data_IF_431581050859
#
_entry.id   IF_431581050859
#
_cell.length_a   1.000
_cell.length_b   1.000
_cell.length_c   1.000
_cell.angle_alpha   90.00
_cell.angle_beta   90.00
_cell.angle_gamma   90.00
#
_symmetry.space_group_name_H-M   'P 1'
#
loop_
_entity.id
_entity.type
_entity.pdbx_description
1 polymer ?
#
# COMPACT_ATOMS: atom_id res chain seq x y z
N UNK A 1 6.17 5.63 -25.61
CA UNK A 1 7.58 5.94 -25.01
C UNK A 1 6.90 6.85 -23.70
N UNK A 2 7.72 5.50 -22.44
CA UNK A 2 7.03 6.41 -21.58
C UNK A 2 8.91 6.97 -20.61
N UNK A 3 8.13 8.42 -20.10
CA UNK A 3 9.48 8.95 -18.96
C UNK A 3 9.34 9.17 -17.87
N UNK A 4 9.38 8.73 -16.77
CA UNK A 4 9.27 8.14 -15.39
C UNK A 4 10.27 9.71 -14.66
N UNK A 5 9.66 10.70 -14.09
CA UNK A 5 10.91 11.78 -13.46
C UNK A 5 10.23 11.53 -11.86
N UNK A 6 11.28 11.63 -11.36
CA UNK A 6 11.44 11.02 -9.64
C UNK A 6 12.25 12.15 -8.67
N UNK A 7 12.65 12.19 -7.84
CA UNK A 7 13.67 12.58 -6.92
C UNK A 7 14.85 11.56 -6.89
N UNK A 8 16.26 12.08 -6.94
CA UNK A 8 17.52 11.67 -6.54
C UNK A 8 17.84 11.84 -4.58
N UNK A 9 17.63 11.16 -4.30
CA UNK A 9 17.97 10.62 -2.73
C UNK A 9 19.43 10.56 -2.82
N UNK A 10 20.38 10.88 -1.59
CA UNK A 10 21.30 10.27 -1.40
C UNK A 10 21.39 8.42 -1.40
N UNK A 11 20.52 8.19 -0.58
CA UNK A 11 20.35 6.71 -0.63
C UNK A 11 20.13 5.82 -1.63
N UNK A 12 19.41 6.70 -2.92
CA UNK A 12 18.83 6.10 -4.23
C UNK A 12 19.30 5.26 -4.68
N UNK A 13 19.15 3.67 -4.85
CA UNK A 13 19.32 2.72 -5.51
C UNK A 13 19.24 2.51 -7.33
N UNK A 14 20.63 2.76 -8.15
CA UNK A 14 20.15 2.37 -9.31
C UNK A 14 18.43 1.79 -9.67
N UNK A 15 18.11 2.28 -10.96
CA UNK A 15 17.24 2.30 -11.30
C UNK A 15 17.84 1.57 -13.22
N UNK A 16 16.89 0.40 -13.12
CA UNK A 16 16.97 -0.31 -14.78
C UNK A 16 15.93 -0.88 -14.78
N UNK A 17 15.58 -0.29 -16.00
CA UNK A 17 14.24 0.24 -16.62
C UNK A 17 14.23 -0.11 -18.15
N UNK A 18 13.30 -0.83 -18.61
CA UNK A 18 13.27 -0.59 -19.77
C UNK A 18 12.48 0.70 -20.63
N UNK A 19 12.07 1.32 -19.76
CA UNK A 19 12.09 2.98 -20.25
C UNK A 19 12.55 4.54 -19.95
N UNK A 20 12.68 5.10 -20.15
CA UNK A 20 13.44 6.57 -19.91
C UNK A 20 12.89 6.63 -18.50
N UNK A 21 14.02 6.85 -17.49
CA UNK A 21 14.35 7.47 -16.20
C UNK A 21 14.76 9.01 -16.21
N UNK A 22 14.40 9.90 -15.21
CA UNK A 22 14.69 10.96 -15.24
C UNK A 22 14.82 11.35 -13.50
N UNK A 23 16.02 11.51 -12.59
CA UNK A 23 16.03 11.58 -11.10
C UNK A 23 16.89 13.20 -11.30
N UNK A 24 15.53 13.74 -10.13
CA UNK A 24 16.12 15.25 -10.45
C UNK A 24 16.70 15.36 -8.57
N UNK A 25 18.27 15.81 -8.58
CA UNK A 25 18.74 16.07 -7.35
C UNK A 25 18.28 17.72 -7.03
N UNK A 26 17.94 17.65 -5.65
CA UNK A 26 17.07 18.60 -5.20
C UNK A 26 18.03 19.48 -3.97
N UNK A 27 18.34 20.75 -3.93
CA UNK A 27 18.56 21.08 -2.65
C UNK A 27 18.05 20.94 -1.46
N UNK A 28 16.65 21.41 -1.08
CA UNK A 28 15.94 20.90 -0.38
C UNK A 28 15.46 20.01 -0.08
N UNK A 29 15.40 18.81 1.03
CA UNK A 29 15.08 17.87 1.15
C UNK A 29 14.32 17.41 1.93
N UNK A 30 13.60 18.08 2.43
CA UNK A 30 11.97 18.14 3.41
C UNK A 30 11.45 20.01 3.55
N UNK A 31 9.74 19.94 3.95
CA UNK A 31 9.10 20.41 4.76
C UNK A 31 8.91 21.65 3.18
N UNK A 32 8.37 22.99 3.24
CA UNK A 32 7.82 23.32 2.16
C UNK A 32 8.43 24.02 1.09
N UNK A 33 9.59 24.11 1.10
CA UNK A 33 11.11 24.55 0.40
C UNK A 33 11.44 22.90 -0.43
N UNK A 34 11.28 22.13 -0.14
CA UNK A 34 11.25 21.05 -0.74
C UNK A 34 10.43 21.25 -1.64
N UNK A 35 9.13 21.05 -1.75
CA UNK A 35 7.82 20.89 -2.32
C UNK A 35 8.11 22.26 -3.41
N UNK A 36 7.96 23.06 -3.08
CA UNK A 36 8.24 24.47 -3.82
C UNK A 36 9.64 24.34 -4.87
N UNK A 37 10.76 23.43 -4.72
CA UNK A 37 12.17 23.24 -5.55
C UNK A 37 11.80 22.44 -6.51
N UNK A 38 10.98 21.11 -5.81
CA UNK A 38 10.73 20.17 -6.89
C UNK A 38 9.70 20.75 -7.65
N UNK A 39 8.40 21.27 -7.46
CA UNK A 39 7.07 21.67 -8.30
C UNK A 39 7.90 23.02 -9.23
N UNK A 40 8.60 23.26 -8.64
CA UNK A 40 9.35 24.95 -9.74
C UNK A 40 10.17 24.13 -10.88
N UNK A 41 11.37 23.00 -10.62
CA UNK A 41 12.68 22.36 -11.37
C UNK A 41 11.18 21.27 -12.35
N UNK A 42 10.13 20.69 -11.94
CA UNK A 42 9.34 19.98 -12.07
C UNK A 42 8.53 20.37 -13.55
N UNK A 43 8.43 21.49 -12.96
CA UNK A 43 7.67 22.66 -14.53
C UNK A 43 8.33 22.93 -15.41
N UNK A 44 9.88 23.41 -15.00
CA UNK A 44 10.86 23.66 -15.73
C UNK A 44 10.98 22.70 -17.04
N UNK A 45 11.14 21.42 -16.15
CA UNK A 45 11.47 20.33 -16.97
C UNK A 45 10.69 19.89 -17.91
N UNK A 46 9.39 19.79 -17.47
CA UNK A 46 7.83 19.55 -18.09
C UNK A 46 7.99 20.11 -19.36
N UNK A 47 8.20 21.96 -19.20
CA UNK A 47 7.51 22.94 -20.63
C UNK A 47 8.70 22.53 -21.55
N UNK A 48 9.99 21.87 -21.31
CA UNK A 48 10.91 21.37 -22.53
C UNK A 48 10.43 20.22 -23.38
N UNK A 49 9.53 19.56 -22.47
CA UNK A 49 9.50 18.43 -23.08
C UNK A 49 8.43 18.27 -24.11
N UNK A 50 8.70 17.37 -25.21
CA UNK A 50 7.32 16.61 -25.75
C UNK A 50 6.89 15.36 -25.82
N UNK A 51 5.70 15.71 -25.22
CA UNK A 51 4.67 15.07 -24.84
C UNK A 51 2.79 14.92 -25.19
N UNK A 52 2.44 13.43 -25.25
CA UNK A 52 1.25 13.77 -26.22
C UNK A 52 -0.02 13.16 -24.65
N UNK A 53 0.66 12.66 -23.26
CA UNK A 53 -0.29 12.87 -22.18
C UNK A 53 0.86 13.16 -21.13
N UNK A 54 0.53 13.99 -19.88
CA UNK A 54 0.78 13.75 -19.16
C UNK A 54 -0.07 12.85 -17.81
N UNK A 55 0.97 12.22 -16.85
CA UNK A 55 0.63 11.44 -15.54
C UNK A 55 1.14 12.14 -14.26
N UNK A 56 0.31 12.84 -13.44
CA UNK A 56 0.84 13.04 -12.27
C UNK A 56 0.19 12.19 -11.00
N UNK A 57 1.51 11.58 -10.30
CA UNK A 57 1.21 10.76 -9.36
C UNK A 57 1.28 11.65 -8.14
N UNK A 58 0.11 11.30 -7.44
CA UNK A 58 -0.24 12.30 -6.22
C UNK A 58 0.13 13.91 -6.00
N UNK A 59 -0.77 14.51 -5.01
CA UNK A 59 -1.02 15.53 -4.89
C UNK A 59 0.25 16.96 -5.28
N UNK A 60 1.25 16.24 -4.99
CA UNK A 60 2.69 16.99 -4.02
C UNK A 60 3.46 17.37 -6.21
N UNK A 61 2.97 16.24 -6.95
CA UNK A 61 3.24 16.89 -8.39
C UNK A 61 2.38 17.20 -9.21
N UNK A 62 1.26 17.59 -9.03
CA UNK A 62 -0.42 17.67 -9.62
C UNK A 62 -0.46 19.31 -10.40
N UNK A 63 0.46 20.53 -9.48
CA UNK A 63 0.22 21.62 -9.80
C UNK A 63 1.23 21.86 -10.77
N UNK A 64 2.56 21.47 -11.76
CA UNK A 64 3.15 21.91 -11.88
C UNK A 64 2.53 21.09 -13.22
N UNK A 65 2.31 19.35 -13.43
CA UNK A 65 1.42 18.96 -14.22
C UNK A 65 0.79 19.49 -15.04
N UNK A 66 -0.81 20.66 -14.02
CA UNK A 66 -1.71 20.90 -14.43
C UNK A 66 -1.30 22.33 -15.03
N UNK A 67 -0.40 23.00 -14.68
CA UNK A 67 -0.09 24.18 -15.45
C UNK A 67 0.32 23.76 -16.98
N UNK A 68 1.50 22.72 -16.75
CA UNK A 68 2.06 22.41 -18.31
C UNK A 68 1.11 22.18 -19.10
N UNK A 69 0.33 21.25 -18.32
CA UNK A 69 -1.17 20.71 -19.69
C UNK A 69 -2.11 21.92 -20.01
N UNK A 70 -2.61 22.66 -19.24
CA UNK A 70 -3.22 24.37 -19.79
C UNK A 70 -2.07 25.02 -20.89
N UNK A 71 -0.91 24.94 -20.56
CA UNK A 71 0.41 25.82 -21.63
C UNK A 71 0.33 25.15 -22.48
N UNK A 72 0.26 23.48 -22.74
CA UNK A 72 0.84 23.32 -23.86
C UNK A 72 -0.66 22.60 -24.68
N UNK A 73 -1.51 22.13 -23.94
CA UNK A 73 -3.25 21.74 -24.25
C UNK A 73 -3.18 20.24 -24.53
N UNK A 74 -1.95 20.02 -23.28
CA UNK A 74 -2.02 18.28 -23.38
C UNK A 74 -2.60 17.93 -21.87
N UNK A 75 -3.07 16.62 -22.65
CA UNK A 75 -4.10 15.98 -21.67
C UNK A 75 -3.50 15.10 -20.11
N UNK A 76 -4.04 15.52 -19.06
CA UNK A 76 -3.59 15.34 -17.99
C UNK A 76 -4.46 14.06 -16.89
N UNK A 77 -3.73 13.52 -16.78
CA UNK A 77 -4.17 12.16 -16.13
C UNK A 77 -3.89 11.98 -14.43
N UNK A 78 -4.43 12.49 -13.71
CA UNK A 78 -4.29 12.37 -12.16
C UNK A 78 -4.33 11.25 -11.71
N UNK A 79 -3.29 10.28 -11.03
CA UNK A 79 -3.50 9.26 -10.37
C UNK A 79 -3.36 9.53 -8.36
N UNK A 80 -4.42 9.62 -7.85
CA UNK A 80 -3.81 9.77 -6.23
C UNK A 80 -3.86 8.43 -5.66
N UNK A 81 -3.00 7.92 -4.79
CA UNK A 81 -2.77 6.94 -3.71
C UNK A 81 -3.63 6.88 -2.87
N UNK A 82 -3.73 7.94 -2.18
CA UNK A 82 -4.23 8.35 -0.87
C UNK A 82 -5.35 9.40 -0.76
N UNK A 83 -6.45 9.68 0.11
CA UNK A 83 -6.80 10.93 0.54
C UNK A 83 -5.93 12.02 0.83
N UNK A 84 -5.16 12.70 0.02
CA UNK A 84 -3.70 13.46 0.38
C UNK A 84 -3.98 14.20 1.43
N UNK A 85 -4.83 14.97 1.58
CA UNK A 85 -5.38 15.89 2.92
C UNK A 85 -5.87 15.59 4.06
N UNK A 86 -5.89 13.81 3.94
CA UNK A 86 -6.17 13.25 5.15
C UNK A 86 -5.27 12.52 6.25
N UNK A 87 -3.57 12.78 5.45
CA UNK A 87 -2.74 11.80 5.77
C UNK A 87 -2.32 12.24 7.34
N UNK A 88 -1.88 11.99 8.09
CA UNK A 88 -2.10 11.79 9.41
C UNK A 88 -0.88 12.81 9.28
N UNK A 89 0.22 13.13 8.95
CA UNK A 89 1.47 13.64 8.80
C UNK A 89 0.67 15.40 9.10
N UNK A 90 -0.27 15.52 8.05
CA UNK A 90 -1.44 17.19 8.44
C UNK A 90 -1.72 17.60 9.62
N UNK A 91 -1.82 16.24 10.43
CA UNK A 91 -2.56 16.25 11.58
C UNK A 91 -2.86 17.81 12.25
N UNK A 92 -1.19 17.70 12.12
CA UNK A 92 -1.03 18.72 13.29
C UNK A 92 -0.31 19.87 12.27
N UNK A 93 -0.73 19.97 11.18
CA UNK A 93 -0.25 21.30 10.20
C UNK A 93 -1.42 22.06 9.32
N UNK A 94 -2.10 22.86 10.32
CA UNK A 94 -3.32 23.30 9.92
C UNK A 94 -3.05 23.87 8.39
N UNK A 95 -1.95 25.13 8.23
CA UNK A 95 -2.01 25.61 7.25
C UNK A 95 -1.17 24.95 6.16
N UNK A 96 -0.53 24.22 6.21
CA UNK A 96 0.37 23.35 5.14
C UNK A 96 -1.26 22.27 4.16
N UNK A 97 -2.21 21.91 5.13
CA UNK A 97 -3.29 21.42 4.62
C UNK A 97 -4.60 21.98 3.99
N UNK A 98 -4.20 23.86 4.37
CA UNK A 98 -5.29 24.34 4.15
C UNK A 98 -4.62 24.61 2.58
N UNK A 99 -3.00 24.60 2.48
CA UNK A 99 -2.63 25.30 1.10
C UNK A 99 -2.84 23.79 -0.01
N UNK A 100 -2.64 22.52 0.61
CA UNK A 100 -3.03 21.67 -0.47
C UNK A 100 -4.37 21.63 -0.63
N UNK A 101 -5.32 21.92 0.08
CA UNK A 101 -6.79 21.76 -0.12
C UNK A 101 -6.84 22.79 -1.23
N UNK A 102 -6.78 23.86 -1.27
CA UNK A 102 -6.44 24.88 -1.72
C UNK A 102 -6.00 24.72 -3.79
N UNK A 103 -4.88 23.90 -3.26
CA UNK A 103 -4.44 23.28 -5.11
C UNK A 103 -5.35 22.13 -5.35
N UNK A 104 -6.11 21.16 -4.58
CA UNK A 104 -6.99 19.97 -5.09
C UNK A 104 -7.99 20.95 -5.14
N UNK A 105 -9.16 21.79 -4.47
CA UNK A 105 -10.26 22.48 -4.57
C UNK A 105 -10.12 23.42 -6.25
N UNK A 106 -8.88 24.09 -6.71
CA UNK A 106 -8.73 24.93 -7.87
C UNK A 106 -8.51 23.81 -8.43
N UNK A 107 -7.99 22.87 -8.78
CA UNK A 107 -7.31 21.68 -9.75
C UNK A 107 -8.67 20.67 -10.19
N UNK A 108 -8.59 20.04 -9.22
CA UNK A 108 -9.29 18.70 -9.47
C UNK A 108 -10.75 19.15 -10.14
N UNK A 109 -11.50 19.62 -9.84
CA UNK A 109 -13.01 20.05 -10.93
C UNK A 109 -12.62 20.32 -12.45
N UNK A 110 -11.14 20.93 -12.98
CA UNK A 110 -11.19 21.10 -13.97
C UNK A 110 -10.41 19.91 -14.77
N UNK A 111 -10.30 18.71 -13.92
CA UNK A 111 -9.31 17.47 -14.55
C UNK A 111 -10.49 16.52 -15.06
N UNK A 112 -11.03 15.95 -16.08
CA UNK A 112 -11.14 14.83 -16.99
C UNK A 112 -10.86 13.13 -16.30
N UNK A 113 -9.63 13.25 -16.54
CA UNK A 113 -8.81 11.95 -16.05
C UNK A 113 -8.58 11.79 -14.56
N UNK A 114 -9.06 11.05 -13.36
CA UNK A 114 -8.75 10.68 -12.29
C UNK A 114 -9.24 9.71 -11.74
N UNK A 115 -7.37 9.34 -11.71
CA UNK A 115 -7.70 7.78 -10.57
C UNK A 115 -7.44 7.81 -9.31
N UNK A 116 -7.85 6.85 -8.45
CA UNK A 116 -7.49 6.45 -7.02
C UNK A 116 -8.24 5.13 -6.77
N UNK A 117 -7.22 4.75 -5.45
CA UNK A 117 -7.14 3.68 -4.98
C UNK A 117 -8.11 2.73 -4.71
N UNK A 118 -9.01 3.10 -4.53
CA UNK A 118 -10.75 2.39 -4.03
C UNK A 118 -11.90 3.33 -4.11
N UNK A 119 -12.89 3.11 -4.21
CA UNK A 119 -14.23 3.51 -4.12
C UNK A 119 -14.43 4.13 -2.56
N UNK A 120 -14.23 4.19 -1.86
CA UNK A 120 -14.17 5.06 -0.30
C UNK A 120 -13.56 6.55 -0.73
N UNK A 121 -12.44 5.92 -1.25
CA UNK A 121 -11.24 7.39 -1.23
C UNK A 121 -12.26 7.99 -2.69
N UNK A 122 -12.65 7.34 -3.97
CA UNK A 122 -13.38 7.73 -4.85
C UNK A 122 -14.39 8.86 -4.57
N UNK A 123 -15.43 8.16 -3.55
CA UNK A 123 -16.62 8.94 -3.06
C UNK A 123 -16.39 9.99 -1.96
N UNK A 124 -15.35 10.38 -1.32
CA UNK A 124 -14.94 11.20 -0.77
C UNK A 124 -14.15 12.21 -1.76
N UNK A 125 -13.92 12.41 -2.91
CA UNK A 125 -13.29 13.28 -3.58
C UNK A 125 -14.53 13.64 -4.76
N UNK A 126 -15.66 12.98 -4.62
CA UNK A 126 -16.99 13.36 -5.24
C UNK A 126 -17.42 13.93 -4.19
N UNK A 127 -17.61 13.52 -2.99
CA UNK A 127 -18.52 14.84 -1.93
C UNK A 127 -17.59 15.68 -1.24
N UNK A 128 -16.41 15.93 -1.80
CA UNK A 128 -15.67 16.92 -1.36
C UNK A 128 -15.21 18.18 -2.38
N UNK A 129 -15.03 17.81 -3.57
CA UNK A 129 -14.82 18.28 -4.87
C UNK A 129 -15.64 18.23 -5.95
N UNK A 130 -16.63 17.33 -6.27
CA UNK A 130 -18.20 16.85 -7.01
C UNK A 130 -17.00 16.58 -8.33
N UNK A 131 -16.10 15.45 -7.84
CA UNK A 131 -15.14 14.93 -8.95
C UNK A 131 -16.27 13.76 -9.44
N UNK A 132 -16.01 12.89 -10.45
CA UNK A 132 -15.97 11.34 -10.51
C UNK A 132 -14.49 10.56 -11.08
N UNK A 133 -14.16 9.95 -10.09
CA UNK A 133 -12.48 9.69 -10.04
C UNK A 133 -12.52 7.88 -10.40
N UNK A 134 -12.20 6.97 -11.33
CA UNK A 134 -11.98 5.78 -11.49
C UNK A 134 -11.39 4.91 -10.65
N UNK A 135 -11.77 3.85 -10.31
CA UNK A 135 -10.70 2.95 -9.65
C UNK A 135 -9.84 2.11 -9.90
N UNK A 136 -8.84 2.53 -9.46
CA UNK A 136 -7.19 1.52 -10.27
C UNK A 136 -7.05 1.26 -9.27
N UNK A 137 -6.62 0.17 -8.36
CA UNK A 137 -6.13 -0.05 -7.16
C UNK A 137 -4.68 -0.68 -7.19
N UNK A 138 -3.77 -1.08 -6.33
CA UNK A 138 -2.71 -0.96 -6.61
C UNK A 138 -2.44 -2.59 -6.16
N UNK A 139 -2.44 -3.23 -7.26
CA UNK A 139 -2.48 -5.00 -6.92
C UNK A 139 -1.53 -4.91 -7.95
N UNK A 140 -0.64 -6.80 -7.17
CA UNK A 140 0.59 -7.08 -7.63
C UNK A 140 0.32 -7.50 -8.95
N UNK A 141 1.37 -8.17 -9.93
CA UNK A 141 1.57 -8.82 -11.15
C UNK A 141 1.36 -10.27 -10.69
N UNK A 142 0.71 -10.53 -11.36
CA UNK A 142 0.66 -12.30 -11.58
C UNK A 142 2.28 -13.46 -10.78
N UNK A 143 1.87 -13.98 -10.34
CA UNK A 143 3.65 -14.64 -9.56
C UNK A 143 3.76 -15.06 -11.14
N UNK A 144 4.87 -14.63 -11.00
CA UNK A 144 6.02 -15.40 -12.38
C UNK A 144 6.17 -17.31 -11.93
N UNK A 145 5.87 -18.00 -12.77
CA UNK A 145 6.15 -19.31 -12.45
C UNK A 145 7.37 -19.85 -12.14
N UNK A 146 7.96 -20.73 -11.45
CA UNK A 146 8.68 -20.71 -10.71
C UNK A 146 9.52 -20.46 -9.64
N UNK A 147 8.35 -19.04 -8.67
CA UNK A 147 8.66 -18.68 -7.61
C UNK A 147 8.86 -19.92 -6.38
N UNK A 148 9.54 -21.01 -5.67
CA UNK A 148 9.58 -21.59 -5.25
C UNK A 148 9.74 -20.85 -3.46
N UNK A 149 8.73 -21.21 -2.65
CA UNK A 149 9.24 -20.66 -1.00
C UNK A 149 10.03 -20.95 -0.78
N UNK A 150 10.94 -20.63 0.23
CA UNK A 150 11.48 -20.61 1.47
C UNK A 150 11.19 -21.84 2.16
N UNK A 151 12.61 -22.85 2.92
CA UNK A 151 12.26 -23.43 3.88
C UNK A 151 11.65 -22.71 5.42
N UNK A 152 11.15 -22.73 5.95
CA UNK A 152 10.87 -22.69 7.63
C UNK A 152 12.28 -22.53 8.15
N UNK A 153 12.68 -24.00 8.34
CA UNK A 153 14.10 -23.85 8.38
C UNK A 153 14.97 -23.44 8.44
N UNK A 154 15.31 -22.29 7.32
CA UNK A 154 16.82 -21.46 6.60
C UNK A 154 16.43 -20.20 7.37
N UNK A 155 15.20 -20.08 8.48
CA UNK A 155 15.12 -18.70 9.30
C UNK A 155 15.00 -19.44 11.07
N UNK A 156 14.97 -20.95 10.97
CA UNK A 156 15.00 -21.08 12.05
C UNK A 156 13.41 -21.46 12.81
N UNK A 157 12.49 -21.68 12.16
CA UNK A 157 11.31 -21.35 12.72
C UNK A 157 10.18 -23.07 12.39
N UNK A 158 10.33 -23.60 13.32
CA UNK A 158 10.07 -24.81 13.38
C UNK A 158 8.63 -25.38 12.73
N UNK A 159 9.15 -26.33 11.62
CA UNK A 159 7.89 -26.93 10.82
C UNK A 159 6.65 -26.78 11.21
N UNK A 160 6.32 -27.41 12.13
CA UNK A 160 5.04 -27.49 12.62
C UNK A 160 4.29 -26.33 13.29
N UNK A 161 5.29 -24.89 13.35
CA UNK A 161 5.01 -23.84 14.01
C UNK A 161 3.42 -23.65 12.80
N UNK A 162 2.75 -22.72 13.67
CA UNK A 162 1.37 -22.10 13.12
C UNK A 162 2.13 -20.41 12.85
N UNK A 163 2.14 -20.55 11.47
CA UNK A 163 3.13 -18.50 10.91
C UNK A 163 2.32 -17.88 10.83
N UNK A 164 2.02 -16.72 11.48
CA UNK A 164 1.59 -15.51 11.35
C UNK A 164 2.73 -14.51 10.34
N UNK A 165 2.22 -13.66 9.43
CA UNK A 165 2.89 -12.87 8.97
C UNK A 165 2.69 -11.27 8.77
N UNK A 166 2.87 -10.20 8.99
CA UNK A 166 3.00 -9.14 8.71
C UNK A 166 3.72 -8.58 8.13
N UNK A 167 3.72 -7.89 6.78
CA UNK A 167 4.46 -7.09 5.99
C UNK A 167 4.88 -5.83 5.84
N UNK A 168 5.61 -5.41 5.59
CA UNK A 168 5.67 -4.46 4.87
C UNK A 168 6.86 -3.03 5.39
N UNK A 169 6.79 -1.60 4.79
CA UNK A 169 7.77 -0.51 5.03
C UNK A 169 6.74 0.74 5.56
N UNK A 170 5.86 0.22 6.49
CA UNK A 170 4.82 1.21 7.00
C UNK A 170 4.47 0.13 8.48
N UNK A 171 5.18 -0.39 8.98
CA UNK A 171 5.10 -1.31 10.40
C UNK A 171 4.70 -0.26 11.43
N UNK A 172 3.69 0.84 11.60
CA UNK A 172 4.30 1.96 11.86
C UNK A 172 2.69 1.94 13.31
N UNK A 173 2.89 2.67 14.09
CA UNK A 173 1.78 3.12 15.27
C UNK A 173 0.29 2.92 14.72
N UNK A 174 -0.59 2.62 15.73
CA UNK A 174 -2.12 1.70 15.05
C UNK A 174 -2.29 1.08 13.90
N UNK A 175 -1.12 0.41 13.61
CA UNK A 175 -0.99 -0.90 12.52
C UNK A 175 -1.29 -1.77 13.39
N UNK A 176 -1.68 -2.16 14.66
CA UNK A 176 -2.08 -3.72 15.39
C UNK A 176 -0.82 -4.08 15.92
N UNK A 177 0.26 -3.79 15.49
CA UNK A 177 1.81 -4.64 15.90
C UNK A 177 1.63 -4.87 17.71
N UNK A 178 1.09 -3.43 18.45
CA UNK A 178 0.99 -3.81 20.02
C UNK A 178 0.17 -4.64 20.02
N UNK A 179 -1.18 -4.45 19.72
CA UNK A 179 -2.02 -5.66 20.60
C UNK A 179 -2.08 -6.92 19.86
N UNK A 180 -1.28 -7.28 18.79
CA UNK A 180 -0.86 -8.65 18.01
C UNK A 180 0.35 -9.47 19.13
N UNK A 181 1.33 -8.03 20.05
CA UNK A 181 1.80 -8.92 20.50
C UNK A 181 1.45 -9.06 22.29
N UNK A 182 0.43 -8.83 22.48
CA UNK A 182 -0.40 -8.92 23.42
C UNK A 182 -1.33 -10.50 23.02
N UNK A 183 -1.78 -9.89 22.50
CA UNK A 183 -2.14 -11.91 22.00
C UNK A 183 -1.42 -12.94 21.89
N UNK A 184 -0.41 -12.67 21.40
CA UNK A 184 0.82 -13.30 20.88
C UNK A 184 1.05 -14.06 22.53
N UNK A 185 1.06 -13.10 23.45
CA UNK A 185 1.65 -13.68 24.94
C UNK A 185 0.73 -14.58 25.18
N UNK A 186 -0.59 -14.70 24.70
CA UNK A 186 -1.47 -15.81 25.07
C UNK A 186 -1.94 -16.75 24.50
N UNK A 187 -1.44 -16.62 23.15
CA UNK A 187 -1.83 -18.02 22.07
C UNK A 187 -0.42 -19.04 22.76
N UNK A 188 -0.85 -19.97 22.26
CA UNK A 188 -0.29 -21.16 22.17
C UNK A 188 1.42 -21.27 21.64
N UNK A 189 2.12 -21.73 22.03
CA UNK A 189 3.37 -21.55 22.04
C UNK A 189 4.18 -22.17 20.56
N UNK A 190 3.23 -23.04 20.04
CA UNK A 190 3.44 -23.34 18.41
C UNK A 190 3.00 -21.84 17.66
N UNK A 191 2.45 -21.01 18.01
CA UNK A 191 1.69 -19.69 17.12
C UNK A 191 3.04 -19.00 17.27
N UNK A 192 3.87 -18.37 15.82
CA UNK A 192 5.11 -17.85 15.63
C UNK A 192 4.32 -16.81 14.81
N UNK A 193 5.20 -15.43 14.92
CA UNK A 193 5.15 -14.20 14.33
C UNK A 193 6.49 -14.13 13.47
N UNK A 194 5.95 -13.97 12.05
CA UNK A 194 7.30 -13.55 11.13
C UNK A 194 6.87 -11.92 10.53
N UNK A 195 7.48 -11.00 11.65
CA UNK A 195 7.91 -9.31 10.85
C UNK A 195 9.01 -9.01 9.75
N UNK A 196 8.01 -9.00 8.44
CA UNK A 196 9.11 -9.14 7.12
C UNK A 196 8.91 -6.84 6.63
N UNK A 197 9.91 -6.29 7.29
CA UNK A 197 9.59 -4.78 6.69
C UNK A 197 10.49 -3.66 7.80
N UNK A 198 10.06 -2.83 7.91
CA UNK A 198 10.76 -1.25 8.51
C UNK A 198 9.22 -0.42 9.38
N UNK A 199 9.26 -0.27 9.51
CA UNK A 199 8.13 1.10 10.48
C UNK A 199 8.96 1.61 11.90
N UNK A 200 7.92 2.36 12.14
CA UNK A 200 8.65 3.13 13.48
C UNK A 200 8.02 2.60 15.19
N UNK A 201 7.23 1.29 15.13
CA UNK A 201 7.09 0.59 15.64
C UNK A 201 8.05 -0.39 16.19
N UNK A 202 8.92 -0.87 14.99
CA UNK A 202 9.51 -1.86 15.56
C UNK A 202 10.94 -1.97 16.22
N UNK A 203 11.45 -0.76 16.35
CA UNK A 203 12.76 -1.14 17.87
C UNK A 203 11.93 -1.06 18.77
N UNK A 204 10.56 -0.60 19.24
CA UNK A 204 9.90 -1.47 20.71
C UNK A 204 9.34 -2.47 20.88
N UNK A 205 9.05 -3.12 19.44
CA UNK A 205 8.57 -4.42 19.63
C UNK A 205 10.05 -5.64 19.54
N UNK A 206 10.94 -4.62 18.79
CA UNK A 206 12.10 -6.37 19.06
C UNK A 206 12.59 -5.70 20.43
N UNK A 207 12.77 -4.99 21.31
CA UNK A 207 13.03 -4.71 22.96
C UNK A 207 11.94 -5.64 23.54
N UNK A 208 10.33 -5.80 23.46
CA UNK A 208 9.32 -6.23 23.89
C UNK A 208 9.97 -7.53 23.83
N UNK A 209 10.04 -7.92 22.62
CA UNK A 209 9.99 -9.84 22.23
C UNK A 209 11.40 -10.10 22.85
N UNK A 210 12.78 -9.44 23.08
CA UNK A 210 13.98 -10.26 23.66
C UNK A 210 13.84 -9.90 25.81
N UNK A 211 12.85 -9.18 25.76
CA UNK A 211 12.31 -9.10 27.36
C UNK A 211 10.98 -10.14 28.21
N UNK A 212 11.03 -10.53 26.85
CA UNK A 212 9.69 -11.46 26.78
C UNK A 212 9.69 -12.95 27.01
N UNK A 213 10.09 -13.50 27.31
CA UNK A 213 10.13 -15.26 27.81
C UNK A 213 9.82 -15.96 26.87
N UNK A 214 8.34 -15.51 26.63
CA UNK A 214 7.16 -15.87 25.57
C UNK A 214 7.13 -15.60 24.01
N UNK A 215 7.74 -14.60 24.01
CA UNK A 215 7.93 -13.77 22.19
C UNK A 215 9.47 -13.78 21.93
N UNK A 216 10.66 -14.32 22.80
CA UNK A 216 11.64 -14.13 22.38
C UNK A 216 12.33 -14.96 21.18
N UNK A 217 11.40 -16.53 21.42
CA UNK A 217 11.42 -17.82 20.66
C UNK A 217 10.60 -17.79 19.39
N UNK A 218 9.70 -16.88 18.96
CA UNK A 218 8.41 -16.66 18.80
C UNK A 218 8.14 -15.85 18.05
N UNK A 219 8.83 -14.91 17.49
CA UNK A 219 9.01 -13.33 17.09
C UNK A 219 10.07 -13.40 16.35
N UNK A 220 10.08 -13.47 14.53
CA UNK A 220 11.09 -13.18 13.86
C UNK A 220 11.13 -11.83 12.83
N UNK A 221 11.99 -11.08 13.00
CA UNK A 221 12.61 -10.13 12.50
C UNK A 221 13.27 -10.41 10.89
N UNK A 222 12.52 -9.82 10.11
CA UNK A 222 13.32 -10.00 8.54
C UNK A 222 13.14 -8.52 8.47
N UNK A 223 14.35 -7.33 7.76
CA UNK A 223 14.92 -6.65 7.26
C UNK A 223 13.99 -6.33 5.95
N UNK A 224 13.66 -5.41 5.49
CA UNK A 224 12.97 -5.16 4.37
C UNK A 224 13.97 -5.81 3.19
N UNK A 225 13.35 -6.52 2.19
CA UNK A 225 13.37 -7.36 1.28
C UNK A 225 13.18 -6.86 -0.15
N UNK A 226 14.02 -7.34 -1.27
CA UNK A 226 13.00 -7.48 -2.91
C UNK A 226 11.92 -8.15 -2.19
N UNK A 227 10.82 -7.28 -3.80
CA UNK A 227 9.40 -8.31 -3.56
C UNK A 227 9.96 -9.46 -3.67
N UNK A 228 10.18 -10.27 -4.64
CA UNK A 228 10.22 -11.85 -4.98
C UNK A 228 10.79 -12.22 -3.93
N UNK A 229 11.96 -11.85 -3.02
CA UNK A 229 12.34 -12.33 -1.86
C UNK A 229 11.28 -12.46 -0.56
N UNK A 230 10.46 -11.52 -0.77
CA UNK A 230 9.58 -11.21 0.84
C UNK A 230 8.39 -11.99 0.18
N UNK A 231 8.31 -12.25 -0.87
CA UNK A 231 6.63 -13.44 -1.58
C UNK A 231 7.31 -15.00 -1.46
N UNK A 232 8.23 -15.33 -1.74
CA UNK A 232 9.34 -16.47 -0.92
C UNK A 232 8.82 -16.55 0.40
N UNK A 233 8.95 -16.03 1.06
CA UNK A 233 8.63 -16.15 3.11
C UNK A 233 7.56 -16.21 3.19
N UNK A 234 6.38 -15.13 2.12
CA UNK A 234 5.13 -15.14 2.70
C UNK A 234 4.58 -16.33 2.66
N UNK A 235 4.68 -16.81 1.23
CA UNK A 235 4.22 -18.40 0.42
C UNK A 235 4.38 -19.36 1.71
N UNK A 236 5.01 -20.05 3.05
CA UNK A 236 5.12 -20.80 3.39
C UNK A 236 4.48 -20.41 4.83
N UNK A 237 4.04 -19.26 5.09
CA UNK A 237 2.85 -18.75 6.14
C UNK A 237 1.59 -19.51 6.03
N UNK A 238 1.18 -19.24 7.32
CA UNK A 238 -0.22 -20.02 7.11
C UNK A 238 -1.76 -18.86 7.48
N UNK A 239 -1.04 -17.74 7.97
CA UNK A 239 -1.66 -16.78 7.97
C UNK A 239 -1.67 -15.28 7.87
N UNK A 240 -2.27 -13.97 7.25
CA UNK A 240 -0.96 -12.86 6.95
C UNK A 240 -2.59 -12.27 7.69
N UNK A 241 -1.43 -11.19 8.09
CA UNK A 241 -2.47 -9.99 8.94
C UNK A 241 -2.36 -8.70 8.64
N UNK A 242 -3.67 -7.95 8.83
CA UNK A 242 -3.72 -6.57 8.54
C UNK A 242 -4.67 -6.02 9.81
N UNK A 243 -4.23 -5.45 10.58
CA UNK A 243 -4.57 -5.12 11.53
C UNK A 243 -4.72 -3.31 11.91
N UNK A 244 -4.89 -2.75 10.80
CA UNK A 244 -4.96 -1.31 10.57
C UNK A 244 -6.10 -0.78 11.75
N UNK A 245 -6.20 0.08 12.60
CA UNK A 245 -7.02 0.71 13.15
C UNK A 245 -7.78 1.74 12.54
N UNK A 246 -8.80 2.15 13.08
CA UNK A 246 -9.79 3.07 12.30
C UNK A 246 -9.35 4.28 13.29
N UNK A 247 -8.23 4.74 13.22
CA UNK A 247 -7.67 6.13 14.02
C UNK A 247 -7.74 7.21 12.82
N UNK A 248 -7.71 7.09 11.65
CA UNK A 248 -7.79 8.28 10.80
C UNK A 248 -8.17 8.08 9.10
N UNK A 249 -9.08 8.59 8.57
CA UNK A 249 -9.58 8.52 7.63
C UNK A 249 -8.92 7.81 6.44
N UNK A 250 -7.67 8.24 6.38
CA UNK A 250 -6.51 6.92 5.37
C UNK A 250 -6.65 5.71 5.49
N UNK A 251 -6.69 5.22 7.28
CA UNK A 251 -6.32 4.08 7.88
C UNK A 251 -7.94 3.02 7.44
N UNK A 252 -8.56 3.99 7.70
CA UNK A 252 -10.62 3.99 7.54
C UNK A 252 -10.34 3.81 6.45
N UNK A 253 -10.18 4.01 5.15
CA UNK A 253 -10.68 3.88 4.12
C UNK A 253 -8.95 3.07 3.57
N UNK A 254 -8.14 2.44 3.96
CA UNK A 254 -6.67 2.32 3.48
C UNK A 254 -6.85 0.70 2.76
N UNK A 255 -6.51 0.52 1.83
CA UNK A 255 -6.49 -0.88 0.85
C UNK A 255 -5.02 -1.32 0.80
N UNK A 256 -4.46 -1.69 2.06
CA UNK A 256 -2.79 -2.16 2.00
C UNK A 256 -2.61 -3.02 1.11
N UNK A 257 -1.42 -3.10 0.35
CA UNK A 257 -0.96 -3.82 -0.88
C UNK A 257 -0.33 -5.16 -0.13
N UNK A 258 -0.30 -5.69 1.06
CA UNK A 258 0.08 -6.63 1.54
C UNK A 258 -1.26 -7.47 1.95
N UNK A 259 -2.68 -7.35 1.58
CA UNK A 259 -3.88 -7.73 1.44
C UNK A 259 -3.95 -8.86 -0.18
N UNK A 260 -2.81 -7.84 -0.90
CA UNK A 260 -3.44 -8.72 -2.10
C UNK A 260 -2.13 -9.69 -2.19
N UNK A 261 -0.78 -9.37 -1.67
CA UNK A 261 0.31 -10.14 -1.13
C UNK A 261 -0.12 -11.67 -0.61
N UNK A 262 -0.86 -11.60 0.19
CA UNK A 262 -1.29 -12.84 0.93
C UNK A 262 -2.50 -13.27 0.01
N UNK A 263 -2.89 -13.15 -0.82
CA UNK A 263 -3.99 -13.55 -1.56
C UNK A 263 -3.08 -14.28 -2.63
N UNK A 264 -2.32 -13.78 -3.25
CA UNK A 264 -1.24 -14.37 -4.29
C UNK A 264 -0.66 -15.22 -3.62
N UNK A 265 -0.07 -15.07 -2.75
CA UNK A 265 0.31 -15.64 -1.63
C UNK A 265 -0.12 -17.19 -1.77
N UNK A 266 -1.30 -16.93 -1.46
CA UNK A 266 -2.28 -18.85 -1.40
C UNK A 266 -2.44 -18.41 0.04
N UNK A 267 -2.11 -17.68 0.75
CA UNK A 267 -2.74 -17.28 2.51
C UNK A 267 -3.94 -16.79 2.68
N UNK A 268 -5.03 -17.30 3.70
CA UNK A 268 -5.75 -16.54 4.71
C UNK A 268 -5.23 -15.29 5.07
N UNK A 269 -6.43 -14.31 5.09
CA UNK A 269 -6.31 -13.01 5.80
C UNK A 269 -7.04 -13.08 7.20
N UNK A 270 -6.37 -12.24 8.31
CA UNK A 270 -6.99 -12.16 9.38
C UNK A 270 -6.77 -9.98 9.38
N UNK A 271 -8.07 -9.91 9.22
CA UNK A 271 -7.98 -8.35 9.01
C UNK A 271 -8.95 -7.26 10.14
N UNK A 272 -9.14 -6.41 10.59
CA UNK A 272 -9.49 -5.29 11.08
C UNK A 272 -10.65 -5.45 9.80
N UNK A 273 -11.60 -5.07 10.19
CA UNK A 273 -13.30 -5.01 9.74
C UNK A 273 -13.10 -3.64 9.07
N UNK A 274 -12.27 -2.77 8.18
CA UNK A 274 -12.19 -1.16 7.80
C UNK A 274 -13.33 -1.52 6.03
N UNK A 275 -13.67 -0.58 5.74
CA UNK A 275 -14.59 -0.48 4.76
C UNK A 275 -14.02 -1.10 3.41
N UNK A 276 -12.89 -1.32 3.18
CA UNK A 276 -12.17 -1.43 1.41
C UNK A 276 -11.59 -2.95 2.18
N UNK A 277 -11.00 -3.23 3.14
CA UNK A 277 -9.94 -4.82 3.21
C UNK A 277 -11.71 -5.44 3.76
N UNK A 278 -12.10 -4.89 4.56
CA UNK A 278 -13.52 -5.77 4.88
C UNK A 278 -14.07 -6.26 3.89
N UNK A 279 -14.51 -5.59 2.15
CA UNK A 279 -15.54 -5.86 1.38
C UNK A 279 -14.56 -6.83 0.52
N UNK A 280 -12.74 -6.88 0.30
CA UNK A 280 -11.87 -8.02 -0.25
C UNK A 280 -12.45 -9.16 0.59
N UNK A 281 -12.43 -8.98 1.91
CA UNK A 281 -12.32 -10.94 2.36
C UNK A 281 -13.56 -11.35 2.09
N UNK A 282 -14.45 -9.99 2.37
CA UNK A 282 -16.21 -11.57 2.34
C UNK A 282 -16.61 -11.20 1.06
N UNK A 283 -15.93 -10.51 0.02
CA UNK A 283 -16.61 -10.70 -1.32
C UNK A 283 -16.00 -11.66 -2.12
N UNK A 284 -14.43 -11.91 -1.82
CA UNK A 284 -13.68 -13.43 -2.26
C UNK A 284 -13.68 -14.57 -1.07
N UNK A 285 -14.07 -14.66 0.43
CA UNK A 285 -14.13 -15.55 1.73
C UNK A 285 -12.63 -16.06 1.61
N UNK A 286 -11.50 -14.75 1.47
CA UNK A 286 -10.61 -15.56 1.79
C UNK A 286 -9.99 -15.10 3.05
N UNK A 287 -10.69 -15.05 4.06
CA UNK A 287 -9.97 -14.88 5.30
C UNK A 287 -11.15 -14.41 6.39
N UNK A 288 -10.83 -13.60 7.31
CA UNK A 288 -11.83 -13.52 8.87
C UNK A 288 -11.58 -11.86 8.93
N UNK A 289 -12.88 -11.05 9.58
CA UNK A 289 -12.52 -9.89 9.59
C UNK A 289 -12.95 -10.00 10.85
N UNK A 290 -12.34 -9.01 12.17
CA UNK A 290 -12.61 -8.55 12.99
C UNK A 290 -13.06 -7.17 13.30
N UNK A 291 -13.61 -7.13 14.10
CA UNK A 291 -14.18 -5.85 14.54
C UNK A 291 -13.43 -4.64 14.52
N UNK A 292 -12.79 -4.83 15.61
CA UNK A 292 -11.94 -3.91 16.40
C UNK A 292 -10.49 -4.74 16.68
N UNK A 293 -9.17 -4.02 16.62
CA UNK A 293 -8.20 -4.90 16.74
C UNK A 293 -8.10 -4.58 18.34
N UNK A 294 -7.91 -4.93 18.94
CA UNK A 294 -7.40 -4.98 20.39
C UNK A 294 -7.11 -6.79 21.05
N UNK A 295 -6.14 -6.89 21.68
CA UNK A 295 -5.79 -7.95 22.16
C UNK A 295 -6.86 -9.04 21.98
N UNK A 296 -7.77 -9.40 23.24
CA UNK A 296 -8.81 -10.38 23.05
C UNK A 296 -9.70 -10.86 21.72
N UNK A 297 -9.69 -9.54 20.55
CA UNK A 297 -10.25 -10.30 19.42
C UNK A 297 -9.01 -10.60 18.49
N UNK A 298 -8.19 -9.95 19.03
CA UNK A 298 -6.94 -10.39 17.90
C UNK A 298 -6.64 -11.83 18.10
N UNK A 299 -6.49 -12.21 19.52
CA UNK A 299 -6.31 -14.03 20.36
C UNK A 299 -7.17 -15.01 19.63
N UNK A 300 -8.48 -14.41 19.85
CA UNK A 300 -9.89 -15.32 19.22
C UNK A 300 -9.73 -15.24 17.52
N UNK A 301 -9.71 -14.21 17.03
CA UNK A 301 -9.53 -14.23 15.70
C UNK A 301 -8.37 -15.30 15.24
N UNK A 302 -7.12 -15.50 15.62
CA UNK A 302 -6.11 -16.37 16.02
C UNK A 302 -6.82 -17.55 15.17
N UNK A 303 -6.73 -18.42 16.59
CA UNK A 303 -7.37 -19.03 17.17
C UNK A 303 -8.43 -19.74 16.13
N UNK A 304 -9.22 -19.28 15.86
CA UNK A 304 -10.37 -19.63 15.10
C UNK A 304 -9.67 -19.80 13.54
N UNK A 305 -9.18 -18.85 13.39
CA UNK A 305 -8.48 -18.87 11.67
C UNK A 305 -7.29 -20.50 11.51
N UNK A 306 -6.37 -20.72 12.70
CA UNK A 306 -5.76 -21.66 13.25
C UNK A 306 -6.78 -22.92 13.05
N UNK A 307 -8.21 -23.49 13.48
CA UNK A 307 -8.95 -24.21 13.59
C UNK A 307 -9.20 -24.58 12.08
N UNK A 308 -9.96 -23.79 11.41
CA UNK A 308 -10.14 -23.54 10.26
C UNK A 308 -9.37 -24.46 9.36
N UNK A 309 -7.96 -24.26 9.20
CA UNK A 309 -7.17 -24.49 8.47
C UNK A 309 -6.38 -23.53 7.05
N UNK A 310 -5.60 -23.55 6.81
CA UNK A 310 -5.51 -22.70 5.23
C UNK A 310 -5.99 -23.01 4.34
N UNK A 311 -6.52 -24.73 3.93
CA UNK A 311 -6.87 -25.46 2.87
C UNK A 311 -8.22 -24.95 2.88
N UNK A 312 -9.10 -24.60 3.78
CA UNK A 312 -10.86 -24.42 3.22
C UNK A 312 -10.54 -23.37 2.22
N UNK A 313 -9.45 -21.75 2.33
CA UNK A 313 -9.51 -20.92 1.84
C UNK A 313 -9.20 -21.02 0.37
N UNK A 314 -8.34 -22.15 -0.10
CA UNK A 314 -7.90 -22.46 -1.25
C UNK A 314 -8.10 -21.27 -2.46
N UNK A 315 -9.33 -22.72 -2.64
CA UNK A 315 -9.97 -22.22 -4.31
C UNK A 315 -10.52 -20.87 -4.22
N UNK A 316 -10.74 -19.94 -2.90
CA UNK A 316 -11.06 -18.79 -2.74
C UNK A 316 -9.94 -18.01 -3.39
N UNK A 317 -9.00 -18.15 -2.57
CA UNK A 317 -7.45 -17.41 -2.84
C UNK A 317 -7.18 -17.68 -3.98
N UNK A 318 -7.25 -18.40 -4.65
CA UNK A 318 -6.74 -18.75 -6.28
C UNK A 318 -7.81 -17.94 -7.17
N UNK A 319 -9.57 -17.95 -6.91
CA UNK A 319 -9.77 -17.02 -7.84
C UNK A 319 -9.51 -15.70 -7.52
N UNK A 320 -9.21 -15.25 -6.04
CA UNK A 320 -9.01 -13.59 -5.81
C UNK A 320 -8.11 -13.33 -6.91
N UNK A 321 -6.75 -14.47 -6.65
CA UNK A 321 -5.15 -13.78 -6.90
C UNK A 321 -5.62 -13.98 -8.47
N UNK A 322 -6.41 -14.53 -9.37
CA UNK A 322 -6.64 -14.31 -11.08
C UNK A 322 -7.29 -12.83 -11.12
N UNK A 323 -8.36 -12.05 -10.34
CA UNK A 323 -9.63 -11.28 -10.51
C UNK A 323 -8.50 -10.20 -10.11
N UNK A 324 -7.50 -9.86 -8.42
CA UNK A 324 -6.92 -8.83 -8.34
C UNK A 324 -5.25 -9.21 -8.30
N UNK A 325 -5.54 -8.82 -9.90
CA UNK A 325 -3.68 -8.93 -10.26
C UNK A 325 -3.68 -7.60 -11.03
N UNK A 326 -2.69 -6.89 -11.33
CA UNK A 326 -2.55 -5.78 -12.26
C UNK A 326 -2.96 -5.88 -13.96
N UNK A 327 -2.48 -7.67 -14.37
CA UNK A 327 -3.27 -7.47 -15.75
C UNK A 327 -4.79 -7.53 -15.78
N UNK A 328 -5.24 -7.38 -14.65
CA UNK A 328 -7.30 -7.27 -15.00
C UNK A 328 -6.68 -5.65 -14.50
N UNK A 329 -6.48 -4.78 -13.66
CA UNK A 329 -6.32 -3.41 -13.50
C UNK A 329 -6.25 -2.73 -14.53
N UNK A 330 -5.25 -2.73 -14.99
CA UNK A 330 -4.53 -2.20 -16.02
C UNK A 330 -5.69 -2.00 -17.14
N UNK A 331 -5.88 -2.52 -17.74
CA UNK A 331 -7.49 -2.27 -18.52
C UNK A 331 -7.93 -1.12 -18.18
N UNK A 332 -8.32 -0.62 -17.36
CA UNK A 332 -8.46 0.54 -16.80
C UNK A 332 -8.30 1.89 -17.27
N UNK A 333 -6.71 1.71 -17.07
CA UNK A 333 -5.84 2.82 -17.70
C UNK A 333 -5.79 2.71 -19.23
N UNK A 334 -5.63 1.75 -19.49
CA UNK A 334 -5.60 1.45 -21.03
C UNK A 334 -6.86 2.42 -21.89
N UNK A 335 -7.92 1.90 -21.10
CA UNK A 335 -9.15 2.55 -21.81
C UNK A 335 -9.16 4.12 -21.36
N UNK A 336 -8.37 4.02 -20.24
CA UNK A 336 -8.71 5.47 -20.81
C UNK A 336 -7.45 5.97 -21.14
N UNK A 337 -6.55 6.29 -21.62
CA UNK A 337 -5.36 6.10 -22.99
C UNK A 337 -5.96 6.17 -24.12
N UNK A 338 -7.09 5.50 -24.58
CA UNK A 338 -7.28 5.07 -25.71
C UNK A 338 -8.81 5.92 -25.86
N UNK A 339 -9.51 6.50 -24.90
CA UNK A 339 -10.36 7.74 -24.97
C UNK A 339 -9.55 9.11 -25.35
N UNK A 340 -8.44 9.19 -24.32
CA UNK A 340 -7.38 10.52 -24.82
C UNK A 340 -7.04 10.26 -26.09
N UNK A 341 -6.58 9.30 -26.60
CA UNK A 341 -5.82 9.13 -28.60
C UNK A 341 -7.33 9.69 -29.47
N UNK A 342 -8.22 8.95 -28.85
CA UNK A 342 -9.79 9.05 -30.06
C UNK A 342 -10.33 10.39 -29.74
N UNK A 343 -9.97 11.48 -28.78
CA UNK A 343 -10.13 13.16 -28.51
C UNK A 343 -9.19 13.73 -29.21
N UNK A 344 -7.58 13.41 -29.35
CA UNK A 344 -6.91 14.13 -30.47
C UNK A 344 -6.97 13.95 -31.84
#
# INVERSE_FOLDING_TARGET
>A
EVLLIGRLLPDSRPIHRSYRTHRMRLLCRRGPLFYAEYNLRLFFFLIRQRMDILHSNDLDTLLPNFLVSRIRRTPLVYDTHEYFTGVPELRHRPLVKRIWRQIEAGILPRLEYIFTVNSSIAQLYAKDYGISARVMRNVPLRLSPGIEPKSRADIGIPEDAFLLVNQGTGINIDRGMEELFGALEKLPSEVHLLLIGKGDVIPSLKQRAQESGKLRKRVHFIPPLPYEEMMRHTMFCDLGLSLDKDTNINYRFSLPNKVFDYIRAGIPLLTTDLPEVGRIVRTYDVGLCIEECNEAKVEKGIMHMMSQGKERFAKALERASQELCWEEEVQTLVACYGEIQNKQ
#
